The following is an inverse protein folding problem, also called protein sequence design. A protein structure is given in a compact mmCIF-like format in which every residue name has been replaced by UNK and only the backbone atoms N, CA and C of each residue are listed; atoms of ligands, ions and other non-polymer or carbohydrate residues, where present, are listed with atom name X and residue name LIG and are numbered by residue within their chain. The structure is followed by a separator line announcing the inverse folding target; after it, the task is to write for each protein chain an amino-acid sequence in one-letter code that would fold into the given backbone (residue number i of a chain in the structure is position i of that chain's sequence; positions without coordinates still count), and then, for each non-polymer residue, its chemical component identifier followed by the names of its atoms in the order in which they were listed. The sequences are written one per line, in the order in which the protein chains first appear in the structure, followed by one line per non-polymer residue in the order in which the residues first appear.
data_IF_016741575575
#
_entry.id   IF_016741575575
#
_cell.length_a   1.000
_cell.length_b   1.000
_cell.length_c   1.000
_cell.angle_alpha   90.00
_cell.angle_beta   90.00
_cell.angle_gamma   90.00
#
_symmetry.space_group_name_H-M   'P 1'
#
loop_
_entity.id
_entity.type
_entity.pdbx_description
1 polymer ?
#
# COMPACT_ATOMS: atom_id res chain seq x y z
N UNK A 1 26.44 33.29 -16.45
CA UNK A 1 25.94 32.47 -15.60
C UNK A 1 26.30 31.03 -15.25
N UNK A 2 26.74 30.70 -13.95
CA UNK A 2 27.33 29.29 -13.99
C UNK A 2 26.48 28.09 -14.43
N UNK A 3 24.89 28.59 -14.56
CA UNK A 3 23.84 27.46 -14.94
C UNK A 3 24.09 27.18 -16.46
N UNK A 4 24.57 28.34 -17.76
CA UNK A 4 24.60 27.96 -19.15
C UNK A 4 25.96 26.82 -19.38
N UNK A 5 26.66 26.56 -18.74
CA UNK A 5 27.98 25.69 -18.61
C UNK A 5 27.82 24.24 -18.08
N UNK A 6 26.71 24.79 -17.27
CA UNK A 6 26.49 23.34 -15.69
C UNK A 6 25.51 21.81 -16.94
N UNK A 7 24.27 22.82 -17.08
CA UNK A 7 23.00 21.72 -16.71
C UNK A 7 23.38 20.62 -18.08
N UNK A 8 22.84 20.30 -19.16
CA UNK A 8 22.62 19.82 -20.21
C UNK A 8 24.07 19.37 -20.94
N UNK A 9 24.94 19.93 -20.26
CA UNK A 9 26.85 19.69 -20.84
C UNK A 9 27.72 19.05 -20.52
N UNK A 10 27.22 18.91 -18.83
CA UNK A 10 27.88 17.68 -18.11
C UNK A 10 27.12 16.50 -17.45
N UNK A 11 27.75 15.56 -18.24
CA UNK A 11 26.86 13.95 -17.86
C UNK A 11 26.56 13.99 -15.79
N UNK A 12 27.67 13.92 -14.80
CA UNK A 12 27.21 14.29 -13.96
C UNK A 12 25.90 14.97 -13.54
N UNK A 13 25.89 16.14 -14.22
CA UNK A 13 24.33 17.31 -13.94
C UNK A 13 23.44 16.25 -14.62
N UNK A 14 23.75 15.93 -15.32
CA UNK A 14 22.49 15.25 -16.50
C UNK A 14 22.18 14.05 -15.62
N UNK A 15 23.00 13.12 -15.01
CA UNK A 15 22.30 12.28 -14.10
C UNK A 15 21.72 12.41 -13.13
N UNK A 16 22.38 13.42 -11.88
CA UNK A 16 21.83 14.03 -10.91
C UNK A 16 20.73 15.03 -11.04
N UNK A 17 20.44 15.41 -12.20
CA UNK A 17 19.31 16.54 -12.45
C UNK A 17 19.02 18.10 -12.20
N UNK A 18 20.42 18.06 -11.30
CA UNK A 18 20.45 19.82 -10.12
C UNK A 18 20.15 20.44 -11.05
N UNK A 19 19.48 21.90 -10.03
CA UNK A 19 19.23 23.15 -10.70
C UNK A 19 17.95 22.24 -11.68
N UNK A 20 17.25 21.64 -11.77
CA UNK A 20 16.11 21.19 -12.86
C UNK A 20 15.63 22.44 -13.81
N UNK A 21 14.57 22.69 -12.48
CA UNK A 21 13.67 24.14 -13.33
C UNK A 21 14.92 24.98 -13.75
N UNK A 22 15.58 25.60 -12.65
CA UNK A 22 16.22 26.68 -13.47
C UNK A 22 17.04 26.28 -14.53
N UNK A 23 17.64 25.32 -14.69
CA UNK A 23 18.35 24.75 -16.56
C UNK A 23 16.69 24.92 -17.32
N UNK A 24 15.86 24.17 -17.68
CA UNK A 24 14.68 24.41 -17.94
C UNK A 24 14.16 25.78 -18.46
N UNK A 25 13.90 26.64 -17.40
CA UNK A 25 13.85 28.06 -17.47
C UNK A 25 15.02 28.95 -18.93
N UNK A 26 16.61 28.25 -18.45
CA UNK A 26 17.32 29.04 -19.13
C UNK A 26 17.53 28.23 -20.72
N UNK A 27 16.64 27.47 -21.43
CA UNK A 27 16.69 26.91 -22.29
C UNK A 27 17.47 25.65 -22.40
N UNK A 28 18.05 25.19 -21.43
CA UNK A 28 19.25 23.82 -21.59
C UNK A 28 18.69 22.79 -20.19
N UNK A 29 17.42 22.97 -20.53
CA UNK A 29 17.15 21.26 -19.67
C UNK A 29 17.44 20.19 -19.46
N UNK A 30 17.24 19.37 -18.97
CA UNK A 30 18.06 18.21 -19.38
C UNK A 30 16.60 17.25 -20.39
N UNK A 31 17.10 16.59 -21.16
CA UNK A 31 16.46 15.55 -22.32
C UNK A 31 15.16 14.45 -21.52
N UNK A 32 14.02 15.35 -21.65
CA UNK A 32 12.61 14.80 -21.53
C UNK A 32 12.11 15.28 -19.84
N UNK A 33 12.73 16.03 -19.38
CA UNK A 33 12.23 17.17 -19.00
C UNK A 33 11.23 18.36 -18.73
N UNK A 34 9.95 17.99 -18.09
CA UNK A 34 9.05 19.12 -18.12
C UNK A 34 8.89 19.59 -16.83
N UNK A 35 9.46 21.15 -16.74
CA UNK A 35 8.97 21.87 -15.31
C UNK A 35 8.11 22.88 -15.81
N UNK A 36 6.90 22.60 -16.70
CA UNK A 36 5.85 23.65 -16.73
C UNK A 36 5.07 23.99 -15.80
N UNK A 37 5.22 22.42 -14.63
CA UNK A 37 4.11 22.75 -13.51
C UNK A 37 4.65 23.45 -12.46
N UNK A 38 5.97 24.02 -11.94
CA UNK A 38 6.24 25.03 -10.76
C UNK A 38 6.82 24.44 -10.53
N UNK A 39 7.39 24.88 -8.93
CA UNK A 39 8.18 24.90 -8.12
C UNK A 39 7.64 23.53 -7.44
N UNK A 40 8.28 22.19 -7.27
CA UNK A 40 7.46 20.90 -6.20
C UNK A 40 7.68 21.78 -5.24
N UNK A 41 6.06 20.68 -5.08
CA UNK A 41 5.38 21.06 -3.52
C UNK A 41 4.81 19.94 -2.79
N UNK A 42 5.24 19.20 -2.00
CA UNK A 42 4.77 18.15 -1.31
C UNK A 42 4.11 18.58 0.04
N UNK A 43 3.29 18.00 0.24
CA UNK A 43 2.25 18.17 1.72
C UNK A 43 2.13 16.89 2.16
N UNK A 44 2.49 16.49 3.62
CA UNK A 44 1.79 15.29 4.44
C UNK A 44 0.94 15.47 5.04
N UNK A 45 -0.05 14.76 5.02
CA UNK A 45 -1.43 14.48 5.79
C UNK A 45 -1.15 13.72 6.83
N UNK A 46 -1.09 13.68 8.28
CA UNK A 46 -0.75 13.17 9.27
C UNK A 46 -2.14 12.18 9.26
N UNK A 47 -1.91 10.89 9.64
CA UNK A 47 -2.86 9.76 9.41
C UNK A 47 -2.51 8.96 10.74
N UNK A 48 -3.12 8.56 12.05
CA UNK A 48 -2.10 7.02 12.55
C UNK A 48 -2.61 5.85 11.83
N UNK A 49 -2.06 4.80 12.63
CA UNK A 49 -2.13 3.42 11.65
C UNK A 49 -3.22 2.95 11.50
N UNK A 50 -4.39 3.26 12.35
CA UNK A 50 -5.76 2.98 12.49
C UNK A 50 -6.04 3.16 11.46
N UNK A 51 -5.96 4.53 10.77
CA UNK A 51 -6.29 5.05 9.65
C UNK A 51 -5.43 4.91 8.41
N UNK A 52 -4.75 3.98 8.28
CA UNK A 52 -4.38 3.72 7.03
C UNK A 52 -5.52 3.60 5.73
N UNK A 53 -5.63 4.21 4.74
CA UNK A 53 -6.24 4.02 3.69
C UNK A 53 -5.74 3.15 2.47
N UNK A 54 -7.11 2.94 1.44
CA UNK A 54 -6.62 2.14 0.38
C UNK A 54 -5.97 3.43 -0.84
N UNK A 55 -4.62 2.81 -1.74
CA UNK A 55 -4.46 3.91 -2.73
C UNK A 55 -5.45 4.60 -3.53
N UNK A 56 -6.41 4.18 -3.70
CA UNK A 56 -7.97 4.87 -4.61
C UNK A 56 -8.38 5.93 -3.32
N UNK A 57 -8.38 5.81 -2.12
CA UNK A 57 -8.88 6.56 -1.22
C UNK A 57 -7.41 7.81 -0.76
N UNK A 58 -6.78 7.27 -0.78
CA UNK A 58 -5.50 8.12 -0.43
C UNK A 58 -4.85 8.93 -2.11
N UNK A 59 -5.39 8.77 -3.01
CA UNK A 59 -5.52 9.46 -4.23
C UNK A 59 -6.64 10.33 -4.26
N UNK A 60 -7.50 9.73 -3.80
CA UNK A 60 -8.93 11.07 -3.88
C UNK A 60 -8.94 12.00 -2.80
N UNK A 61 -8.41 11.66 -1.77
CA UNK A 61 -7.57 12.62 -0.64
C UNK A 61 -6.80 13.01 -1.23
N UNK A 62 -5.80 13.61 -1.75
CA UNK A 62 -4.84 13.89 -2.62
C UNK A 62 -5.18 15.23 -3.56
N UNK A 63 -6.77 13.98 -4.85
CA UNK A 63 -6.72 15.38 -5.71
C UNK A 63 -7.90 16.18 -5.32
N UNK A 64 -8.29 15.89 -3.78
CA UNK A 64 -9.17 16.84 -3.78
C UNK A 64 -8.67 18.31 -3.13
N UNK A 65 -7.26 18.28 -3.18
CA UNK A 65 -6.39 19.49 -2.97
C UNK A 65 -5.48 19.82 -3.85
N UNK A 66 -5.87 19.42 -5.14
CA UNK A 66 -5.07 19.48 -6.58
C UNK A 66 -4.22 19.20 -6.36
N UNK A 67 -3.75 17.68 -5.46
CA UNK A 67 -2.34 17.66 -5.85
C UNK A 67 -2.36 15.99 -5.99
N UNK A 68 -1.37 15.37 -6.16
CA UNK A 68 -1.22 13.77 -6.48
C UNK A 68 -0.60 13.25 -5.41
N UNK A 69 -1.17 11.63 -5.20
CA UNK A 69 0.18 10.68 -4.33
C UNK A 69 1.58 10.58 -4.64
N UNK A 70 2.51 11.12 -3.87
CA UNK A 70 3.86 10.84 -4.04
C UNK A 70 4.67 9.57 -3.83
N UNK A 71 5.36 9.51 -4.20
CA UNK A 71 6.32 7.81 -4.77
C UNK A 71 6.72 7.75 -3.76
N UNK A 72 7.09 8.82 -3.38
CA UNK A 72 8.30 9.43 -2.57
C UNK A 72 7.99 9.84 -1.04
N UNK A 73 9.04 9.22 -0.27
CA UNK A 73 8.78 10.47 1.31
C UNK A 73 9.01 11.76 0.87
N UNK A 74 7.65 12.82 1.39
CA UNK A 74 7.41 14.38 1.64
C UNK A 74 8.62 14.97 2.63
N UNK A 75 9.34 15.28 2.36
CA UNK A 75 10.87 15.93 3.09
C UNK A 75 10.44 16.78 4.48
N UNK A 76 9.35 17.31 4.85
CA UNK A 76 9.16 17.42 5.85
C UNK A 76 7.74 17.42 6.61
N UNK A 77 7.65 17.34 7.76
CA UNK A 77 6.46 16.95 8.24
C UNK A 77 6.30 17.28 10.04
N UNK A 78 5.11 18.21 10.45
CA UNK A 78 5.33 18.04 11.83
C UNK A 78 4.40 17.58 12.38
N UNK A 79 4.29 15.74 11.61
CA UNK A 79 3.27 15.02 12.60
C UNK A 79 4.65 14.06 13.61
N UNK A 80 4.03 13.96 15.12
CA UNK A 80 4.37 14.19 15.45
C UNK A 80 4.88 12.08 15.92
N UNK A 81 4.50 11.22 15.21
CA UNK A 81 4.30 9.51 15.44
C UNK A 81 5.15 9.49 14.21
N UNK A 82 5.47 7.91 14.31
CA UNK A 82 6.39 7.14 13.49
C UNK A 82 6.01 7.79 11.82
N UNK A 83 6.83 7.62 11.02
CA UNK A 83 7.51 7.89 9.21
C UNK A 83 6.68 6.82 8.77
N UNK A 84 5.03 6.73 9.11
CA UNK A 84 4.37 5.33 8.60
C UNK A 84 3.68 6.54 7.26
N UNK A 85 3.62 5.79 5.90
CA UNK A 85 2.67 6.11 4.40
C UNK A 85 1.04 5.99 5.37
N UNK A 86 0.01 6.67 4.24
CA UNK A 86 -0.69 6.57 4.60
C UNK A 86 -1.32 5.37 3.67
N UNK A 87 -1.03 5.36 2.96
CA UNK A 87 -0.93 4.00 1.82
C UNK A 87 0.40 3.50 1.48
N UNK A 88 0.52 1.92 1.56
CA UNK A 88 1.41 1.56 0.83
C UNK A 88 1.02 0.79 -0.68
N UNK A 89 1.90 1.20 -1.66
CA UNK A 89 1.45 -0.12 -3.25
C UNK A 89 1.62 -1.55 -2.86
N UNK A 90 2.00 -1.60 -1.58
CA UNK A 90 2.50 -3.67 -1.30
C UNK A 90 1.16 -3.86 -1.30
N UNK A 91 0.50 -5.26 -1.47
CA UNK A 91 -0.30 -5.94 -1.23
C UNK A 91 -1.16 -7.03 0.16
N UNK A 92 -1.35 -6.50 0.95
CA UNK A 92 -1.63 -7.12 2.41
C UNK A 92 -1.64 -8.45 2.27
N UNK A 93 -0.70 -9.37 2.06
CA UNK A 93 -0.74 -10.48 2.30
C UNK A 93 -0.74 -11.16 3.83
N UNK A 94 -1.39 -11.39 4.32
CA UNK A 94 -2.01 -12.01 6.00
C UNK A 94 -1.93 -13.53 5.56
N UNK A 95 -1.08 -14.12 6.38
CA UNK A 95 -1.49 -15.84 6.75
C UNK A 95 -2.65 -15.88 7.41
N UNK A 96 -3.36 -16.81 6.98
CA UNK A 96 -4.61 -17.45 7.92
C UNK A 96 -4.48 -19.23 7.98
N UNK A 97 -4.96 -19.50 9.45
CA UNK A 97 -5.10 -20.76 9.43
C UNK A 97 -6.43 -21.20 8.74
N UNK A 98 -6.55 -22.27 8.67
CA UNK A 98 -7.90 -22.66 7.81
C UNK A 98 -7.99 -24.17 8.64
N UNK A 99 -9.43 -24.35 9.76
CA UNK A 99 -9.21 -25.09 9.89
C UNK A 99 -9.64 -26.13 9.22
N UNK A 100 -10.05 -27.69 9.99
CA UNK A 100 -10.25 -28.89 9.32
C UNK A 100 -12.30 -28.51 9.10
N UNK A 101 -13.03 -27.70 9.02
CA UNK A 101 -14.10 -27.25 9.17
C UNK A 101 -14.06 -26.00 8.26
N UNK A 102 -13.25 -25.80 7.78
CA UNK A 102 -13.54 -24.14 7.08
C UNK A 102 -13.32 -23.47 7.39
N UNK A 103 -13.47 -22.94 8.74
CA UNK A 103 -13.34 -21.79 9.51
C UNK A 103 -11.93 -21.21 9.21
N UNK A 104 -11.89 -19.75 9.52
CA UNK A 104 -10.08 -19.39 9.08
C UNK A 104 -10.00 -18.38 10.80
N UNK A 105 -8.40 -18.29 11.07
CA UNK A 105 -8.21 -17.41 11.61
C UNK A 105 -6.85 -16.94 11.65
N UNK A 106 -6.64 -15.61 12.03
CA UNK A 106 -5.00 -15.19 11.35
C UNK A 106 -4.09 -15.60 12.36
N UNK A 107 -3.40 -15.95 10.76
CA UNK A 107 -1.87 -16.18 11.93
C UNK A 107 -0.44 -15.24 11.81
N UNK A 108 -1.28 -14.87 13.29
CA UNK A 108 -0.22 -13.80 14.00
C UNK A 108 0.04 -13.77 15.21
N UNK A 109 -0.19 -14.51 15.81
CA UNK A 109 -0.10 -14.88 17.60
C UNK A 109 -1.11 -16.09 18.07
N UNK A 110 -0.87 -16.41 18.92
CA UNK A 110 -1.73 -18.21 19.69
C UNK A 110 -3.06 -17.50 20.01
N UNK A 111 -3.20 -16.32 20.11
CA UNK A 111 -4.54 -15.54 20.43
C UNK A 111 -5.25 -15.33 19.32
N UNK A 112 -4.87 -14.42 18.33
CA UNK A 112 -5.35 -14.82 17.04
C UNK A 112 -5.37 -15.74 16.38
N UNK A 113 -4.93 -17.25 16.52
CA UNK A 113 -5.22 -18.14 15.85
C UNK A 113 -6.71 -18.94 16.39
N UNK A 114 -7.26 -18.74 18.05
CA UNK A 114 -8.61 -18.63 18.41
C UNK A 114 -9.75 -17.94 18.16
N UNK A 115 -9.19 -16.51 17.46
CA UNK A 115 -10.25 -15.71 16.90
C UNK A 115 -10.97 -16.45 15.81
N UNK A 116 -11.85 -17.36 15.63
CA UNK A 116 -12.27 -18.07 14.57
C UNK A 116 -13.19 -17.70 14.06
N UNK A 117 -13.46 -17.39 12.30
CA UNK A 117 -14.96 -17.29 11.98
C UNK A 117 -14.99 -17.85 10.58
N UNK A 118 -16.64 -17.81 10.41
CA UNK A 118 -16.62 -18.49 8.94
C UNK A 118 -16.66 -17.74 8.04
N UNK A 119 -16.17 -18.40 6.92
CA UNK A 119 -16.01 -17.25 5.60
C UNK A 119 -16.78 -18.62 4.41
N UNK A 120 -17.12 -17.98 3.56
CA UNK A 120 -18.02 -18.55 2.29
C UNK A 120 -17.16 -18.88 1.18
N UNK A 121 -16.64 -20.13 1.21
CA UNK A 121 -15.47 -20.74 -0.27
C UNK A 121 -16.59 -21.25 -1.20
N UNK A 122 -16.21 -20.70 -2.09
CA UNK A 122 -16.65 -20.97 -3.80
C UNK A 122 -16.13 -22.19 -4.55
N UNK A 123 -14.98 -22.67 -3.95
CA UNK A 123 -14.93 -23.72 -5.05
C UNK A 123 -14.09 -24.81 -3.60
N UNK A 124 -14.39 -24.72 -2.55
CA UNK A 124 -14.03 -25.79 -1.21
C UNK A 124 -12.79 -24.95 -0.40
N UNK A 125 -12.40 -25.48 0.46
CA UNK A 125 -11.18 -24.91 1.41
C UNK A 125 -9.98 -25.97 1.07
N UNK A 126 -8.34 -25.15 1.62
CA UNK A 126 -7.56 -25.11 1.66
C UNK A 126 -7.38 -26.46 3.00
N UNK A 127 -8.08 -27.55 2.35
CA UNK A 127 -7.75 -28.69 3.91
C UNK A 127 -6.53 -29.69 3.19
N UNK A 128 -5.90 -30.09 4.65
CA UNK A 128 -5.29 -31.58 4.56
C UNK A 128 -5.51 -32.56 3.98
N UNK A 129 -4.93 -33.30 2.76
CA UNK A 129 -5.74 -34.46 1.84
C UNK A 129 -5.83 -35.53 3.04
N UNK A 130 -6.06 -36.77 2.78
CA UNK A 130 -6.03 -38.11 3.33
C UNK A 130 -4.65 -39.00 4.18
N UNK A 131 -3.60 -37.93 3.47
CA UNK A 131 -2.15 -38.38 3.72
C UNK A 131 -1.35 -37.03 4.77
N UNK A 132 -2.13 -35.87 5.71
CA UNK A 132 -1.82 -34.72 5.62
C UNK A 132 -0.89 -33.92 5.71
N UNK A 133 -1.43 -34.01 3.93
CA UNK A 133 -0.44 -32.80 2.81
C UNK A 133 -1.45 -31.79 2.92
N UNK A 134 -0.69 -30.93 3.17
CA UNK A 134 -1.41 -29.26 2.71
C UNK A 134 -1.51 -28.94 1.17
N UNK A 135 -2.34 -27.97 1.05
CA UNK A 135 -2.20 -27.89 -0.94
C UNK A 135 -0.61 -27.13 -0.85
N UNK A 136 -0.16 -26.41 -2.32
CA UNK A 136 0.75 -25.95 -2.44
C UNK A 136 0.55 -24.86 -1.90
N UNK A 137 1.80 -23.80 -1.39
CA UNK A 137 1.53 -22.84 -1.03
C UNK A 137 1.00 -22.12 0.34
N UNK A 138 0.85 -23.66 1.17
CA UNK A 138 0.15 -23.76 2.63
C UNK A 138 1.46 -24.32 3.42
N UNK A 139 1.48 -24.51 4.24
CA UNK A 139 2.22 -25.16 5.38
C UNK A 139 1.22 -25.68 7.07
N UNK A 140 1.50 -27.32 7.12
CA UNK A 140 0.77 -27.73 7.76
C UNK A 140 0.86 -27.35 9.13
N UNK A 141 -0.39 -27.00 10.00
CA UNK A 141 -0.10 -26.95 11.37
C UNK A 141 -1.18 -27.91 12.37
N UNK A 142 -0.55 -28.97 12.61
CA UNK A 142 -1.85 -29.78 13.38
C UNK A 142 -2.28 -30.41 12.28
N UNK A 143 -3.67 -30.53 12.33
CA UNK A 143 -4.71 -31.01 11.55
C UNK A 143 -5.29 -29.96 9.90
N UNK A 144 -5.04 -28.76 10.56
CA UNK A 144 -4.68 -27.10 9.94
C UNK A 144 -4.03 -26.99 8.55
N UNK A 145 -4.25 -26.04 7.56
CA UNK A 145 -3.13 -25.25 6.71
C UNK A 145 -3.52 -24.09 7.23
N UNK A 146 -1.79 -23.83 7.27
CA UNK A 146 -1.92 -22.31 7.31
C UNK A 146 -1.29 -21.76 5.78
N UNK A 147 -2.16 -20.92 5.16
CA UNK A 147 -2.16 -20.41 4.16
C UNK A 147 -2.14 -18.98 3.81
N UNK A 148 -0.94 -18.56 2.72
CA UNK A 148 -1.40 -17.22 2.42
C UNK A 148 -2.33 -16.54 1.97
N UNK A 149 -2.80 -15.27 2.30
CA UNK A 149 -4.19 -14.82 1.66
C UNK A 149 -3.94 -13.81 1.41
N UNK A 150 -3.84 -13.27 0.17
CA UNK A 150 -4.25 -11.79 -0.22
C UNK A 150 -5.52 -11.13 0.69
N UNK A 151 -5.59 -10.13 1.78
CA UNK A 151 -6.61 -9.94 2.53
C UNK A 151 -6.68 -8.57 1.60
N UNK A 152 -8.15 -8.15 1.01
CA UNK A 152 -8.67 -6.99 0.38
C UNK A 152 -9.71 -6.27 1.05
N UNK A 153 -9.48 -5.19 1.95
CA UNK A 153 -10.79 -4.33 2.13
C UNK A 153 -11.75 -3.59 1.27
N UNK A 154 -12.80 -4.51 1.47
CA UNK A 154 -13.73 -4.36 0.66
C UNK A 154 -14.86 -3.57 1.61
N UNK A 155 -15.67 -2.11 1.16
CA UNK A 155 -15.95 -1.80 2.06
C UNK A 155 -17.69 -2.72 1.75
N UNK A 156 -18.16 -3.14 2.95
CA UNK A 156 -19.33 -4.37 3.16
C UNK A 156 -20.92 -3.36 2.73
N UNK A 157 -21.04 -2.30 3.18
CA UNK A 157 -22.03 -1.44 3.06
C UNK A 157 -21.43 -0.29 2.77
N UNK A 158 -22.31 0.40 1.78
CA UNK A 158 -22.21 1.53 1.39
C UNK A 158 -22.67 2.43 2.13
N UNK A 159 -23.35 2.20 3.58
CA UNK A 159 -24.09 2.92 4.23
C UNK A 159 -24.06 1.96 5.68
N UNK A 160 -24.26 2.66 7.17
CA UNK A 160 -24.12 1.80 8.41
C UNK A 160 -25.27 1.02 7.86
N UNK A 161 -24.95 -0.23 8.07
CA UNK A 161 -25.78 -1.59 7.61
C UNK A 161 -27.59 -1.49 8.96
N UNK A 162 -28.43 -1.65 8.75
CA UNK A 162 -29.67 -2.23 9.93
C UNK A 162 -29.13 -3.36 10.55
N UNK A 163 -29.58 -3.35 10.97
CA UNK A 163 -29.74 -4.95 12.31
C UNK A 163 -30.22 -6.23 11.42
N UNK A 164 -31.36 -6.28 10.12
CA UNK A 164 -31.77 -6.81 8.81
C UNK A 164 -30.43 -6.78 8.41
N UNK A 165 -29.52 -6.01 7.93
CA UNK A 165 -28.64 -6.16 6.58
C UNK A 165 -27.48 -6.81 7.44
N UNK A 166 -27.07 -7.16 9.21
CA UNK A 166 -26.41 -7.75 9.00
C UNK A 166 -26.84 -9.26 9.98
N UNK A 167 -28.01 -9.64 10.16
CA UNK A 167 -28.30 -10.96 9.89
C UNK A 167 -28.75 -12.17 8.78
#
# INVERSE_FOLDING_TARGET
GLLHWRCNKYDHWRYNKFCQKSCWEAGNGYDGDDCSGGDFVDERLCAYDDEKVTYEEAARRCASRGMKVCKDYAANSTCSYWQDYLWTPDTCTVSVVVQVDGRISVDWDSLSKKAEFPVIWKNGFPAQNATGHCPSGCTAEGESCSCPATAAVYRAFNKLPSRTDIL
#
